data_IF_287830629576
#
_entry.id   IF_287830629576
#
_cell.length_a   1.000
_cell.length_b   1.000
_cell.length_c   1.000
_cell.angle_alpha   90.00
_cell.angle_beta   90.00
_cell.angle_gamma   90.00
#
_symmetry.space_group_name_H-M   'P 1'
#
loop_
_entity.id
_entity.type
_entity.pdbx_description
1 polymer ?
#
# COMPACT_ATOMS: atom_id res chain seq x y z
N UNK A 1 -24.51 -14.21 36.27
CA UNK A 1 -24.48 -14.51 35.38
C UNK A 1 -25.20 -13.68 34.15
N UNK A 2 -24.51 -12.86 33.11
CA UNK A 2 -24.95 -11.80 32.53
C UNK A 2 -26.03 -12.40 31.42
N UNK A 3 -27.40 -12.00 31.74
CA UNK A 3 -28.41 -12.60 30.48
C UNK A 3 -27.90 -12.13 29.22
N UNK A 4 -28.65 -13.45 28.08
CA UNK A 4 -27.95 -13.08 26.79
C UNK A 4 -28.50 -11.87 26.24
N UNK A 5 -29.63 -11.98 27.09
CA UNK A 5 -30.39 -10.68 26.34
C UNK A 5 -29.86 -9.00 27.01
N UNK A 6 -29.11 -8.84 27.78
CA UNK A 6 -28.40 -7.93 28.00
C UNK A 6 -26.99 -7.65 27.67
N UNK A 7 -26.86 -8.96 26.11
CA UNK A 7 -25.44 -8.74 25.69
C UNK A 7 -25.89 -8.76 24.57
N UNK A 8 -27.08 -8.71 23.92
CA UNK A 8 -27.76 -7.92 22.34
C UNK A 8 -28.03 -6.62 23.17
N UNK A 9 -28.55 -6.41 23.94
CA UNK A 9 -28.50 -5.01 23.68
C UNK A 9 -27.77 -3.91 24.25
N UNK A 10 -26.44 -4.96 24.69
CA UNK A 10 -25.30 -4.20 24.74
C UNK A 10 -24.52 -3.54 23.09
N UNK A 11 -24.65 -5.15 22.67
CA UNK A 11 -23.95 -4.85 20.95
C UNK A 11 -25.31 -4.08 19.98
N UNK A 12 -26.24 -4.12 20.25
CA UNK A 12 -27.21 -3.08 19.46
C UNK A 12 -26.52 -1.65 19.96
N UNK A 13 -26.62 -1.25 20.91
CA UNK A 13 -25.94 0.05 21.53
C UNK A 13 -24.92 0.59 21.27
N UNK A 14 -23.62 -0.57 21.06
CA UNK A 14 -22.54 -0.28 20.82
C UNK A 14 -22.61 -0.29 19.04
N UNK A 15 -23.25 -0.90 18.26
CA UNK A 15 -23.33 -0.58 16.95
C UNK A 15 -23.81 0.94 16.42
N UNK A 16 -24.93 1.57 17.28
CA UNK A 16 -25.78 2.48 16.86
C UNK A 16 -24.58 3.58 17.19
N UNK A 17 -23.65 3.19 18.35
CA UNK A 17 -23.04 4.59 18.54
C UNK A 17 -21.45 4.28 17.59
N UNK A 18 -21.11 3.32 16.99
CA UNK A 18 -20.07 3.18 16.14
C UNK A 18 -20.64 3.72 14.58
N UNK A 19 -22.35 3.59 14.17
CA UNK A 19 -22.70 4.21 13.03
C UNK A 19 -22.90 5.82 13.54
N UNK A 20 -23.25 6.17 14.46
CA UNK A 20 -22.78 8.08 14.90
C UNK A 20 -21.58 8.36 15.13
N UNK A 21 -20.48 7.37 15.47
CA UNK A 21 -19.23 8.19 15.39
C UNK A 21 -18.93 8.02 13.89
N UNK A 22 -19.14 6.94 13.21
CA UNK A 22 -18.96 7.04 11.46
C UNK A 22 -19.32 8.15 10.83
N UNK A 23 -20.57 8.82 10.59
CA UNK A 23 -21.41 10.06 10.70
C UNK A 23 -20.79 11.14 10.97
N UNK A 24 -20.17 11.26 12.09
CA UNK A 24 -19.17 12.30 12.91
C UNK A 24 -17.96 12.79 11.79
N UNK A 25 -17.62 11.61 12.00
CA UNK A 25 -16.00 11.68 10.87
C UNK A 25 -16.39 12.57 9.67
N UNK A 26 -17.43 11.36 8.53
CA UNK A 26 -17.70 11.73 7.48
C UNK A 26 -18.09 13.40 7.46
N UNK A 27 -19.08 14.05 8.77
CA UNK A 27 -19.07 15.35 8.23
C UNK A 27 -18.10 16.36 9.07
N UNK A 28 -17.13 15.78 9.73
CA UNK A 28 -15.72 16.41 9.70
C UNK A 28 -14.98 16.35 8.84
N UNK A 29 -14.83 15.46 8.11
CA UNK A 29 -14.04 15.26 7.19
C UNK A 29 -14.36 16.01 5.18
N UNK A 30 -15.69 16.10 5.36
CA UNK A 30 -16.77 17.24 4.68
C UNK A 30 -16.02 18.14 5.32
N UNK A 31 -16.43 18.76 6.30
CA UNK A 31 -16.22 20.34 6.69
C UNK A 31 -14.68 20.57 6.74
N UNK A 32 -13.47 19.84 6.43
CA UNK A 32 -12.66 20.09 6.32
C UNK A 32 -11.87 19.71 4.57
N UNK A 33 -12.93 19.62 4.04
CA UNK A 33 -12.64 19.20 2.59
C UNK A 33 -12.35 20.59 1.43
N UNK A 34 -11.74 21.42 1.71
CA UNK A 34 -11.66 23.10 1.37
C UNK A 34 -11.18 22.86 0.01
N UNK A 35 -10.61 21.81 -0.36
CA UNK A 35 -10.51 22.25 -1.84
C UNK A 35 -10.16 20.14 -2.83
N UNK A 36 -9.48 20.08 -3.56
CA UNK A 36 -8.82 19.08 -4.14
C UNK A 36 -7.85 18.82 -4.73
N UNK A 37 -7.07 17.93 -4.61
CA UNK A 37 -5.36 18.13 -5.33
C UNK A 37 -5.63 18.60 -6.52
N UNK A 38 -6.61 17.63 -7.80
CA UNK A 38 -6.76 18.61 -8.82
C UNK A 38 -6.76 20.01 -9.01
N UNK A 39 -8.08 20.75 -8.15
CA UNK A 39 -7.65 22.00 -8.13
C UNK A 39 -6.54 22.94 -7.96
N UNK A 40 -5.51 22.05 -6.68
CA UNK A 40 -4.63 22.84 -6.49
C UNK A 40 -3.12 22.22 -7.39
N UNK A 41 -3.17 21.26 -8.08
CA UNK A 41 -2.44 21.06 -8.93
C UNK A 41 -2.65 21.35 -10.54
N UNK A 42 -3.90 22.55 -10.36
CA UNK A 42 -4.35 22.83 -12.08
C UNK A 42 -2.89 24.21 -12.72
N UNK A 43 -2.22 24.57 -11.75
CA UNK A 43 -1.20 25.09 -12.42
C UNK A 43 0.08 24.81 -12.44
N UNK A 44 0.38 23.45 -12.07
CA UNK A 44 1.26 22.04 -12.37
C UNK A 44 1.41 22.07 -13.94
N UNK A 45 1.89 22.49 -13.86
CA UNK A 45 3.03 22.11 -15.64
C UNK A 45 3.07 20.30 -16.17
N UNK A 46 1.86 19.87 -16.81
CA UNK A 46 2.27 18.40 -17.13
C UNK A 46 3.53 18.17 -17.63
N UNK A 47 4.20 16.91 -16.99
CA UNK A 47 5.43 16.23 -17.35
C UNK A 47 5.18 15.59 -18.75
N UNK A 48 6.86 16.29 -19.28
CA UNK A 48 6.55 15.81 -20.61
C UNK A 48 7.46 14.44 -20.97
N UNK A 49 7.13 14.43 -22.21
CA UNK A 49 7.42 12.69 -22.81
C UNK A 49 8.20 11.78 -22.04
N UNK A 50 7.84 11.07 -21.24
CA UNK A 50 9.53 10.33 -20.87
C UNK A 50 9.80 9.04 -21.48
N UNK A 51 10.76 8.97 -22.31
CA UNK A 51 11.37 7.93 -22.95
C UNK A 51 12.07 6.73 -21.77
N UNK A 52 11.70 5.88 -20.88
CA UNK A 52 11.93 5.03 -20.42
C UNK A 52 12.56 3.91 -20.73
N UNK A 53 13.99 3.39 -20.77
CA UNK A 53 15.18 2.65 -21.76
C UNK A 53 15.28 1.79 -20.27
N UNK A 54 15.63 0.37 -20.90
CA UNK A 54 15.72 -0.59 -19.80
C UNK A 54 17.36 -0.35 -19.93
N UNK A 55 18.11 -0.46 -18.81
CA UNK A 55 19.42 -0.14 -18.80
C UNK A 55 20.38 -1.56 -18.35
N UNK A 56 19.67 -2.97 -17.45
CA UNK A 56 19.60 -3.55 -17.21
C UNK A 56 19.13 -4.73 -17.24
N UNK A 57 19.39 -5.87 -17.42
CA UNK A 57 18.58 -7.11 -17.81
C UNK A 57 19.34 -8.13 -16.83
N UNK A 58 18.07 -8.33 -15.39
CA UNK A 58 19.04 -9.13 -13.88
C UNK A 58 18.57 -9.98 -14.43
N UNK A 59 19.12 -11.17 -14.69
CA UNK A 59 18.90 -12.91 -15.10
C UNK A 59 19.87 -13.58 -14.12
N UNK A 60 19.40 -14.87 -13.69
CA UNK A 60 19.69 -15.61 -12.72
C UNK A 60 18.54 -16.19 -11.98
N UNK A 61 17.35 -15.85 -12.03
CA UNK A 61 16.24 -16.64 -11.47
C UNK A 61 15.99 -17.75 -12.74
N UNK A 62 16.08 -19.22 -12.00
CA UNK A 62 15.25 -19.84 -12.67
C UNK A 62 13.94 -20.45 -12.52
N UNK A 63 13.16 -19.81 -11.81
CA UNK A 63 11.71 -19.51 -11.71
C UNK A 63 10.89 -18.03 -11.52
N UNK A 64 9.87 -17.98 -11.51
CA UNK A 64 8.79 -16.57 -11.73
C UNK A 64 9.29 -15.58 -10.50
N UNK A 65 9.82 -14.54 -10.46
CA UNK A 65 10.08 -13.48 -9.52
C UNK A 65 8.27 -12.97 -8.70
N UNK A 66 8.58 -13.22 -7.43
CA UNK A 66 7.22 -12.75 -6.98
C UNK A 66 7.20 -11.61 -6.08
N UNK A 67 8.10 -11.15 -5.64
CA UNK A 67 8.61 -9.82 -4.94
C UNK A 67 9.82 -9.52 -5.09
N UNK A 68 10.22 -8.24 -5.25
CA UNK A 68 11.55 -7.41 -5.01
C UNK A 68 11.55 -6.19 -4.29
N UNK A 69 12.80 -5.48 -3.48
CA UNK A 69 13.27 -4.57 -2.66
C UNK A 69 14.27 -4.23 -2.78
N UNK A 70 14.32 -2.45 -2.66
CA UNK A 70 15.35 -2.50 -3.05
C UNK A 70 16.20 -1.90 -1.47
N UNK A 71 17.27 -1.89 -1.46
CA UNK A 71 18.41 -1.39 -0.30
C UNK A 71 18.52 0.28 -0.46
N UNK A 72 18.47 0.56 0.93
CA UNK A 72 18.26 2.11 1.42
C UNK A 72 19.84 2.55 0.35
N UNK A 73 20.30 1.63 0.51
CA UNK A 73 21.96 2.59 -0.34
C UNK A 73 21.68 2.32 -1.80
N UNK A 74 20.50 2.36 -2.33
CA UNK A 74 19.91 2.82 -4.05
C UNK A 74 21.03 1.86 -4.79
N UNK A 75 21.46 1.41 -4.25
CA UNK A 75 22.74 0.13 -5.24
C UNK A 75 22.62 -1.53 -5.06
N UNK A 76 21.88 -1.95 -3.93
CA UNK A 76 21.47 -3.17 -4.09
C UNK A 76 19.87 -3.23 -4.18
N UNK A 77 19.31 -4.33 -4.92
CA UNK A 77 18.60 -4.74 -4.96
C UNK A 77 17.87 -6.88 -4.48
N UNK A 78 17.13 -6.84 -3.45
CA UNK A 78 17.25 -7.93 -3.51
C UNK A 78 15.45 -8.85 -4.23
N UNK A 79 15.35 -9.31 -4.24
CA UNK A 79 14.30 -10.32 -5.43
C UNK A 79 14.39 -11.77 -4.64
N UNK A 80 13.08 -12.57 -5.26
CA UNK A 80 12.62 -13.61 -4.35
C UNK A 80 11.58 -14.24 -5.18
N UNK A 81 11.95 -15.53 -5.32
CA UNK A 81 11.61 -16.49 -6.77
C UNK A 81 10.75 -17.62 -5.44
N UNK A 82 9.61 -18.22 -6.13
CA UNK A 82 9.31 -19.72 -5.40
C UNK A 82 10.04 -20.87 -6.46
N UNK A 83 10.34 -21.98 -5.38
CA UNK A 83 10.76 -23.21 -6.08
C UNK A 83 9.88 -24.11 -5.84
N UNK A 84 9.35 -25.23 -6.03
CA UNK A 84 7.75 -26.02 -5.58
C UNK A 84 7.87 -26.11 -4.28
N UNK A 85 9.17 -25.66 -3.05
CA UNK A 85 8.86 -26.30 -1.54
C UNK A 85 9.28 -25.25 -0.62
N UNK A 86 9.72 -24.00 -1.48
CA UNK A 86 10.34 -22.90 -0.13
C UNK A 86 10.39 -21.81 -1.17
N UNK A 87 9.71 -20.78 -0.25
CA UNK A 87 9.85 -18.65 -0.31
C UNK A 87 11.43 -18.81 -0.36
N UNK A 88 11.90 -18.67 -1.64
CA UNK A 88 14.00 -18.53 -1.40
C UNK A 88 13.81 -17.43 -1.97
N UNK A 89 14.57 -16.28 -0.49
CA UNK A 89 14.89 -14.65 -1.33
C UNK A 89 16.21 -15.12 -2.16
N UNK A 90 16.31 -15.34 -2.92
CA UNK A 90 17.59 -15.57 -3.78
C UNK A 90 18.18 -14.28 -4.37
N UNK A 91 18.98 -13.65 -4.43
CA UNK A 91 19.74 -12.87 -5.11
C UNK A 91 19.50 -11.26 -4.69
N UNK A 92 20.82 -10.49 -4.15
CA UNK A 92 21.04 -9.65 -4.02
C UNK A 92 22.01 -9.31 -5.08
N UNK A 93 21.02 -8.08 -6.03
CA UNK A 93 21.94 -7.83 -6.71
C UNK A 93 22.77 -6.46 -6.92
N UNK A 94 24.13 -7.01 -6.84
CA UNK A 94 24.86 -5.66 -7.05
C UNK A 94 24.89 -4.96 -8.10
N UNK A 95 24.06 -3.53 -8.37
CA UNK A 95 23.85 -2.37 -9.02
C UNK A 95 25.17 -1.79 -9.02
N UNK A 96 26.28 -2.26 -9.07
CA UNK A 96 27.61 -1.34 -9.60
C UNK A 96 27.80 -0.91 -10.72
N UNK A 97 27.81 0.86 -10.51
CA UNK A 97 28.00 1.04 -12.00
C UNK A 97 29.02 0.50 -13.52
#
# INVERSE_FOLDING_TARGET
>A
MQSPDDIQERIAAARRDADLLKERIKQRKEGLADTTLRKMAADIESLPRLAMKVRRNLRGHLAKIYAMHWSNDSQHLVSASQDAYMFLILLVINNTL
#
